data_IF_443250387232
#
_entry.id   IF_443250387232
#
_cell.length_a   1.000
_cell.length_b   1.000
_cell.length_c   1.000
_cell.angle_alpha   90.00
_cell.angle_beta   90.00
_cell.angle_gamma   90.00
#
_symmetry.space_group_name_H-M   'P 1'
#
loop_
_entity.id
_entity.type
_entity.pdbx_description
1 polymer ?
#
# COMPACT_ATOMS: atom_id res chain seq x y z
N UNK A 1 32.70 10.18 -66.77
CA UNK A 1 32.20 11.76 -67.28
C UNK A 1 31.01 11.76 -66.41
N UNK A 2 30.66 13.09 -66.16
CA UNK A 2 29.50 13.53 -66.01
C UNK A 2 28.61 13.09 -64.66
N UNK A 3 28.35 14.16 -63.95
CA UNK A 3 26.78 13.97 -63.50
C UNK A 3 25.92 14.97 -64.22
N UNK A 4 24.30 14.63 -64.16
CA UNK A 4 24.25 15.84 -63.31
C UNK A 4 22.56 15.65 -62.77
N UNK A 5 21.91 16.54 -61.76
CA UNK A 5 21.84 17.45 -61.53
C UNK A 5 20.40 17.67 -60.66
N UNK A 6 20.63 18.69 -59.47
CA UNK A 6 18.93 18.91 -58.54
C UNK A 6 18.58 20.27 -59.27
N UNK A 7 16.94 19.85 -58.54
CA UNK A 7 16.78 21.56 -58.50
C UNK A 7 16.12 21.32 -56.59
N UNK A 8 16.31 21.83 -55.78
CA UNK A 8 16.80 23.34 -54.69
C UNK A 8 15.25 23.98 -54.80
N UNK A 9 15.05 24.39 -53.48
CA UNK A 9 14.72 24.98 -52.66
C UNK A 9 13.11 25.73 -52.90
N UNK A 10 12.36 26.08 -51.65
CA UNK A 10 12.71 27.38 -50.69
C UNK A 10 12.57 27.26 -48.97
N UNK A 11 13.66 27.71 -48.60
CA UNK A 11 13.35 28.04 -47.43
C UNK A 11 12.20 28.71 -46.62
N UNK A 12 11.73 29.17 -45.64
CA UNK A 12 11.33 30.15 -44.90
C UNK A 12 11.32 30.18 -43.16
N UNK A 13 12.36 30.95 -42.60
CA UNK A 13 12.78 30.49 -40.86
C UNK A 13 11.43 31.70 -40.32
N UNK A 14 11.14 31.16 -39.66
CA UNK A 14 10.44 32.68 -38.35
C UNK A 14 10.71 31.97 -37.28
N UNK A 15 11.80 32.53 -36.45
CA UNK A 15 11.51 32.80 -35.15
C UNK A 15 12.05 33.78 -34.81
N UNK A 16 11.55 35.31 -34.36
CA UNK A 16 11.59 35.26 -33.23
C UNK A 16 10.21 36.04 -32.51
N UNK A 17 10.79 36.57 -30.73
CA UNK A 17 10.51 37.56 -29.86
C UNK A 17 9.31 37.55 -29.31
N UNK A 18 9.52 37.24 -28.10
CA UNK A 18 8.93 38.09 -26.61
C UNK A 18 9.63 39.57 -26.33
N UNK A 19 10.11 40.44 -26.22
CA UNK A 19 8.95 40.42 -24.80
C UNK A 19 8.17 42.03 -24.80
N UNK A 20 6.89 41.70 -23.87
CA UNK A 20 6.73 43.07 -23.53
C UNK A 20 5.62 42.73 -22.22
N UNK A 21 6.16 43.73 -21.16
CA UNK A 21 5.24 44.02 -19.87
C UNK A 21 4.49 44.77 -19.64
N UNK A 22 3.19 45.27 -19.65
CA UNK A 22 2.74 46.56 -19.28
C UNK A 22 2.93 47.31 -18.25
N UNK A 23 3.25 48.43 -18.43
CA UNK A 23 3.31 49.65 -17.30
C UNK A 23 2.41 50.04 -16.26
N UNK A 24 2.37 49.82 -15.21
CA UNK A 24 1.79 50.55 -13.90
C UNK A 24 1.17 52.04 -14.45
N UNK A 25 -0.14 52.15 -13.93
CA UNK A 25 -0.87 53.48 -13.94
C UNK A 25 -0.04 54.41 -12.56
N UNK A 26 -0.10 55.85 -12.68
CA UNK A 26 0.73 56.33 -11.64
C UNK A 26 -0.46 56.70 -10.49
N UNK A 27 0.21 56.51 -9.15
CA UNK A 27 0.09 57.85 -7.64
C UNK A 27 -1.40 58.78 -7.68
N UNK A 28 -2.18 58.22 -6.77
CA UNK A 28 -2.61 59.21 -5.97
C UNK A 28 -2.19 59.10 -4.53
N UNK A 29 -2.00 60.12 -3.64
CA UNK A 29 -1.46 60.32 -2.38
C UNK A 29 -2.43 59.95 -1.41
N UNK A 30 -2.16 59.51 -0.44
CA UNK A 30 -2.44 59.14 0.89
C UNK A 30 -2.24 59.65 1.68
N UNK A 31 -3.31 61.08 2.77
CA UNK A 31 -3.12 60.92 3.86
C UNK A 31 -2.23 61.07 4.93
N UNK A 32 -1.69 61.75 5.84
CA UNK A 32 -0.86 61.58 7.18
C UNK A 32 -1.07 60.61 7.84
N UNK A 33 0.05 59.85 8.02
CA UNK A 33 0.33 58.53 9.09
C UNK A 33 -0.40 58.39 10.26
N UNK A 34 -1.86 57.74 10.44
CA UNK A 34 -2.15 56.92 11.75
C UNK A 34 -0.97 56.32 12.34
N UNK A 35 -0.61 56.58 13.63
CA UNK A 35 0.46 56.10 14.58
C UNK A 35 0.35 54.33 15.06
N UNK A 36 0.74 53.27 14.73
CA UNK A 36 0.52 51.90 15.20
C UNK A 36 0.16 51.93 16.34
N UNK A 37 -0.99 51.59 16.75
CA UNK A 37 -1.22 50.99 17.86
C UNK A 37 -0.62 50.12 19.01
N UNK A 38 -0.04 50.44 19.89
CA UNK A 38 1.12 49.64 20.50
C UNK A 38 0.59 47.80 20.55
N UNK A 39 1.79 47.23 20.18
CA UNK A 39 1.32 45.54 20.58
C UNK A 39 0.38 45.29 21.76
N UNK A 40 -1.11 44.75 21.53
CA UNK A 40 -1.44 43.97 22.39
C UNK A 40 -1.16 43.18 23.37
N UNK A 41 -0.38 43.25 24.41
CA UNK A 41 -0.37 42.30 25.12
C UNK A 41 -0.85 41.06 25.21
N UNK A 42 0.00 39.64 24.91
CA UNK A 42 -0.45 38.41 24.27
C UNK A 42 -2.15 38.71 26.06
N UNK A 43 -2.84 37.63 25.50
CA UNK A 43 -3.52 37.15 26.30
C UNK A 43 -2.89 35.77 27.65
N UNK A 44 -2.89 36.22 28.51
CA UNK A 44 -2.36 35.19 29.18
C UNK A 44 -3.12 34.10 29.19
N UNK A 45 -2.70 32.97 28.92
CA UNK A 45 -3.53 31.25 28.78
C UNK A 45 -4.38 31.17 29.25
N UNK A 46 -5.65 31.02 29.14
CA UNK A 46 -7.28 30.97 29.70
C UNK A 46 -6.49 29.54 30.39
N UNK A 47 -6.94 29.92 32.19
CA UNK A 47 -6.46 28.41 33.13
C UNK A 47 -7.19 27.71 32.51
N UNK A 48 -6.66 26.54 32.38
CA UNK A 48 -7.11 25.30 32.01
C UNK A 48 -8.79 24.91 32.81
N UNK A 49 -9.67 24.23 31.98
CA UNK A 49 -11.19 24.31 32.66
C UNK A 49 -10.26 23.21 33.70
N UNK A 50 -10.84 23.41 34.74
CA UNK A 50 -10.61 22.38 35.96
C UNK A 50 -11.26 20.97 35.36
N UNK A 51 -10.21 20.29 35.31
CA UNK A 51 -10.64 18.63 35.22
C UNK A 51 -11.88 18.38 36.42
N UNK A 52 -12.46 17.83 35.08
CA UNK A 52 -13.89 16.79 36.14
C UNK A 52 -13.49 16.47 37.51
N UNK A 53 -13.77 16.55 38.68
CA UNK A 53 -13.74 15.82 39.80
C UNK A 53 -14.63 14.69 40.00
N UNK A 54 -14.20 14.02 38.47
CA UNK A 54 -14.62 12.26 38.72
C UNK A 54 -14.38 11.74 40.02
N UNK A 55 -15.40 11.51 40.55
CA UNK A 55 -14.97 10.34 42.10
C UNK A 55 -13.87 10.94 43.45
N UNK A 56 -14.44 10.71 44.37
CA UNK A 56 -13.77 10.73 45.72
C UNK A 56 -12.08 9.69 45.10
N UNK A 57 -11.25 10.34 45.55
CA UNK A 57 -9.93 9.59 45.84
C UNK A 57 -10.51 7.64 45.69
N UNK A 58 -10.20 7.25 44.76
CA UNK A 58 -10.82 5.61 45.19
C UNK A 58 -9.11 5.04 45.58
N UNK A 59 -9.49 4.38 47.25
CA UNK A 59 -8.59 4.24 48.15
C UNK A 59 -7.73 3.12 47.54
N UNK A 60 -6.01 3.23 46.92
CA UNK A 60 -5.63 1.92 46.25
C UNK A 60 -5.94 0.94 46.40
N UNK A 61 -6.25 0.89 48.81
CA UNK A 61 -6.53 -0.18 49.02
C UNK A 61 -7.47 -0.96 49.12
N UNK A 62 -8.54 -0.45 48.55
CA UNK A 62 -10.48 -0.62 47.98
C UNK A 62 -10.21 -1.48 46.65
N UNK A 63 -9.31 -1.18 46.00
CA UNK A 63 -8.80 -2.02 44.84
C UNK A 63 -8.73 -3.67 45.11
N UNK A 64 -9.13 -4.71 43.89
CA UNK A 64 -8.51 -5.77 43.99
C UNK A 64 -6.98 -5.99 44.09
N UNK A 65 -6.76 -7.07 44.42
CA UNK A 65 -5.37 -7.31 45.25
C UNK A 65 -4.10 -6.96 43.45
N UNK A 66 -4.89 -7.89 42.41
CA UNK A 66 -4.56 -7.58 40.96
C UNK A 66 -3.94 -5.80 40.50
N UNK A 67 -5.01 -5.61 40.92
CA UNK A 67 -5.21 -4.08 40.79
C UNK A 67 -4.06 -3.11 40.88
N UNK A 68 -4.08 -3.67 42.67
CA UNK A 68 -3.15 -2.84 43.61
C UNK A 68 -1.25 -2.77 43.17
N UNK A 69 -1.36 -4.72 42.52
CA UNK A 69 -0.30 -4.99 42.02
C UNK A 69 0.11 -4.37 40.86
N UNK A 70 -0.59 -4.16 39.95
CA UNK A 70 -0.27 -3.59 38.45
C UNK A 70 -0.05 -2.03 38.66
N UNK A 71 -0.52 -1.08 39.66
CA UNK A 71 -0.54 0.15 40.09
C UNK A 71 0.85 0.02 41.03
N UNK A 72 1.60 -0.48 41.66
CA UNK A 72 2.64 -0.61 42.37
C UNK A 72 3.96 -0.89 41.03
N UNK A 73 3.49 -1.84 40.27
CA UNK A 73 4.40 -2.78 39.62
C UNK A 73 4.84 -1.26 38.42
N UNK A 74 3.75 -0.64 37.88
CA UNK A 74 3.97 0.60 37.07
C UNK A 74 4.11 2.03 37.72
N UNK A 75 3.89 2.35 38.87
CA UNK A 75 4.79 2.96 39.49
C UNK A 75 6.65 2.95 40.22
N UNK A 76 6.63 1.76 39.97
CA UNK A 76 7.72 1.26 40.47
C UNK A 76 8.67 1.18 38.98
N UNK A 77 8.41 0.88 38.01
CA UNK A 77 8.68 1.32 36.51
C UNK A 77 8.75 2.51 36.16
N UNK A 78 8.00 3.43 36.25
CA UNK A 78 8.17 4.51 36.04
C UNK A 78 9.07 5.79 36.53
N UNK A 79 9.17 5.02 38.20
CA UNK A 79 10.18 5.84 39.42
C UNK A 79 11.63 5.37 38.31
N UNK A 80 11.79 4.01 38.31
CA UNK A 80 13.21 3.58 37.36
C UNK A 80 13.35 4.35 35.94
N UNK A 81 12.32 4.48 35.15
CA UNK A 81 12.82 5.02 34.24
C UNK A 81 12.94 6.76 34.03
N UNK A 82 12.03 7.45 35.53
CA UNK A 82 12.87 8.88 35.06
C UNK A 82 14.17 8.90 36.23
N UNK A 83 14.31 7.86 36.68
CA UNK A 83 16.13 7.83 37.55
C UNK A 83 16.96 7.49 35.83
N UNK A 84 16.78 6.62 35.53
CA UNK A 84 17.17 6.04 34.22
C UNK A 84 17.28 7.61 32.95
N UNK A 85 16.25 8.04 33.03
CA UNK A 85 16.45 9.84 32.20
C UNK A 85 17.55 10.55 33.19
N UNK A 86 17.16 10.86 34.37
CA UNK A 86 17.92 11.95 34.99
C UNK A 86 19.68 11.34 34.76
N UNK A 87 20.02 10.08 34.95
CA UNK A 87 20.94 9.74 34.95
C UNK A 87 22.06 9.75 33.85
N UNK A 88 20.97 9.62 32.39
CA UNK A 88 21.53 9.84 31.58
C UNK A 88 21.72 11.38 30.74
N UNK A 89 20.93 12.43 31.38
CA UNK A 89 21.36 13.68 31.41
C UNK A 89 22.50 13.85 32.37
N UNK A 90 22.85 13.37 33.28
CA UNK A 90 24.16 13.95 34.54
C UNK A 90 24.91 13.14 34.20
N UNK A 91 25.14 12.17 33.06
CA UNK A 91 26.35 11.85 32.42
C UNK A 91 27.27 10.91 33.33
N UNK A 92 26.62 10.26 34.44
CA UNK A 92 26.78 8.98 35.46
C UNK A 92 26.30 8.17 35.54
N UNK A 93 27.21 6.81 34.94
CA UNK A 93 25.88 5.94 35.22
C UNK A 93 26.00 5.13 36.47
N UNK A 94 25.14 4.61 37.31
CA UNK A 94 25.11 4.18 38.08
C UNK A 94 25.21 3.11 38.12
N UNK A 95 26.30 2.12 38.87
CA UNK A 95 26.51 0.99 39.15
C UNK A 95 25.37 -0.36 39.45
N UNK A 96 24.61 -0.48 38.92
CA UNK A 96 23.96 -1.63 38.16
C UNK A 96 24.30 -2.67 37.67
N UNK A 97 24.25 -4.04 37.26
CA UNK A 97 24.75 -4.97 36.19
C UNK A 97 24.01 -4.70 35.05
N UNK A 98 24.68 -3.47 34.25
CA UNK A 98 23.88 -3.35 33.05
C UNK A 98 24.05 -4.55 32.17
N UNK A 99 23.46 -4.60 31.32
CA UNK A 99 23.41 -4.74 29.73
C UNK A 99 23.89 -4.33 29.36
N UNK A 100 25.33 -4.39 29.06
CA UNK A 100 27.09 -3.82 28.54
C UNK A 100 26.25 -2.33 27.37
N UNK A 101 26.72 -1.09 28.36
CA UNK A 101 26.18 -0.07 27.82
C UNK A 101 27.05 -0.18 26.76
N UNK A 102 26.90 0.22 25.55
CA UNK A 102 28.00 0.32 23.89
C UNK A 102 29.10 1.02 24.34
N UNK A 103 30.03 0.09 24.37
CA UNK A 103 31.55 1.38 24.21
C UNK A 103 31.48 2.03 22.80
N UNK A 104 31.56 3.60 23.28
CA UNK A 104 31.75 4.13 22.37
C UNK A 104 32.84 3.99 21.40
N UNK A 105 32.53 3.93 20.06
CA UNK A 105 33.53 3.75 19.17
C UNK A 105 34.84 4.67 19.43
N UNK A 106 35.97 4.35 18.93
CA UNK A 106 37.42 5.03 19.67
C UNK A 106 36.90 6.59 18.79
N UNK A 107 37.21 7.50 18.79
CA UNK A 107 36.83 8.71 18.42
C UNK A 107 37.67 9.14 16.96
N UNK A 108 38.60 8.55 16.21
CA UNK A 108 38.73 8.34 15.07
C UNK A 108 38.21 7.75 13.97
N UNK A 109 37.60 6.97 14.72
CA UNK A 109 37.17 5.90 12.95
C UNK A 109 35.99 7.07 12.20
N UNK A 110 36.58 6.68 10.46
CA UNK A 110 35.59 7.08 9.80
C UNK A 110 34.39 6.53 9.82
N UNK A 111 33.08 7.94 9.37
CA UNK A 111 31.66 8.02 9.92
C UNK A 111 31.32 6.62 9.08
N UNK A 112 30.52 5.29 9.39
CA UNK A 112 29.84 4.45 8.70
C UNK A 112 30.22 3.19 8.87
N UNK A 113 31.59 2.83 9.53
CA UNK A 113 31.79 1.29 9.52
C UNK A 113 30.67 0.71 10.99
N UNK A 114 29.60 0.22 9.91
CA UNK A 114 29.00 -1.23 10.93
C UNK A 114 29.35 -1.64 11.80
N UNK A 115 30.43 -2.20 10.94
CA UNK A 115 31.23 -3.36 11.94
C UNK A 115 31.92 -3.31 13.16
N UNK A 116 31.81 -1.98 13.66
CA UNK A 116 32.07 -1.18 15.14
C UNK A 116 31.05 -1.05 15.63
N UNK A 117 29.83 -1.65 15.64
CA UNK A 117 28.65 -1.60 16.37
C UNK A 117 28.79 -2.69 17.11
N UNK A 118 27.75 -2.82 18.24
CA UNK A 118 27.45 -3.72 18.80
C UNK A 118 27.07 -4.78 18.22
N UNK A 119 26.76 -5.84 18.70
CA UNK A 119 25.88 -7.05 17.83
C UNK A 119 24.12 -7.05 17.68
N UNK A 120 23.84 -6.68 19.10
CA UNK A 120 22.52 -6.15 18.73
C UNK A 120 22.13 -5.11 17.76
N UNK A 121 22.82 -4.20 17.79
CA UNK A 121 22.78 -3.17 16.49
C UNK A 121 22.60 -4.08 15.40
N UNK A 122 24.22 -4.69 14.92
CA UNK A 122 24.39 -4.79 13.67
C UNK A 122 23.69 -6.17 12.97
N UNK A 123 22.62 -6.70 14.41
CA UNK A 123 21.50 -7.64 13.97
C UNK A 123 20.40 -6.89 13.90
N UNK A 124 19.82 -5.84 14.75
CA UNK A 124 18.79 -5.04 14.07
C UNK A 124 18.67 -4.80 12.66
N UNK A 125 20.15 -4.02 12.45
CA UNK A 125 20.19 -4.00 10.67
C UNK A 125 19.41 -4.83 9.67
N UNK A 126 20.29 -6.31 9.91
CA UNK A 126 20.41 -7.11 9.35
C UNK A 126 18.81 -7.58 8.70
N UNK A 127 18.17 -7.72 10.39
CA UNK A 127 16.60 -8.53 10.47
C UNK A 127 15.88 -6.95 9.70
N UNK A 128 16.41 -5.73 10.01
CA UNK A 128 15.60 -4.73 9.18
C UNK A 128 15.99 -4.41 7.63
N UNK A 129 16.64 -5.04 7.26
CA UNK A 129 16.99 -5.31 5.58
C UNK A 129 15.99 -6.64 4.74
N UNK A 130 16.26 -7.57 6.21
CA UNK A 130 15.47 -8.67 5.85
C UNK A 130 14.05 -8.65 5.67
N UNK A 131 13.39 -7.73 6.64
CA UNK A 131 11.92 -7.12 6.74
C UNK A 131 11.78 -6.55 5.50
N UNK A 132 12.24 -5.49 5.21
CA UNK A 132 12.29 -4.52 4.01
C UNK A 132 12.49 -5.22 2.97
N UNK A 133 12.80 -5.95 2.27
CA UNK A 133 13.29 -7.14 1.20
C UNK A 133 12.40 -7.72 0.66
N UNK A 134 11.19 -8.38 2.36
CA UNK A 134 10.04 -9.25 1.71
C UNK A 134 9.15 -8.21 1.78
N UNK A 135 8.84 -7.50 2.90
CA UNK A 135 7.77 -6.21 2.26
C UNK A 135 7.79 -5.80 1.02
N UNK A 136 9.19 -5.45 -0.01
CA UNK A 136 9.11 -4.96 -1.32
C UNK A 136 8.30 -5.70 -2.08
N UNK A 137 9.51 -7.36 -1.60
CA UNK A 137 8.91 -8.49 -2.67
C UNK A 137 7.55 -9.10 -2.64
N UNK A 138 6.96 -8.61 -1.48
CA UNK A 138 5.02 -8.98 -1.27
C UNK A 138 4.66 -7.87 -2.30
N UNK A 139 5.27 -6.93 -2.01
CA UNK A 139 4.60 -5.32 -2.75
C UNK A 139 4.36 -5.85 -4.59
N UNK A 140 5.59 -5.76 -5.03
CA UNK A 140 5.81 -6.27 -6.37
C UNK A 140 5.26 -7.33 -6.87
N UNK A 141 4.60 -8.34 -6.09
CA UNK A 141 3.93 -9.03 -6.60
C UNK A 141 2.45 -8.76 -6.63
N UNK A 142 1.92 -8.24 -5.34
CA UNK A 142 0.89 -7.72 -5.22
C UNK A 142 0.85 -6.94 -6.73
N UNK A 143 1.43 -5.89 -7.53
CA UNK A 143 1.08 -5.49 -8.48
C UNK A 143 1.16 -5.74 -9.97
N UNK A 144 2.50 -7.36 -10.00
CA UNK A 144 2.71 -7.49 -11.24
C UNK A 144 1.22 -9.10 -11.55
N UNK A 145 1.20 -9.35 -10.20
CA UNK A 145 0.08 -10.28 -10.37
C UNK A 145 -1.08 -10.78 -11.21
N UNK A 146 -1.82 -9.62 -10.75
CA UNK A 146 -3.11 -9.39 -12.20
C UNK A 146 -2.68 -9.16 -13.45
N UNK A 147 -2.16 -8.62 -13.75
CA UNK A 147 -1.00 -8.86 -15.25
C UNK A 147 -0.86 -9.93 -15.95
N UNK A 148 -0.60 -10.73 -14.40
CA UNK A 148 -0.27 -12.29 -15.26
C UNK A 148 -1.18 -13.53 -15.12
N UNK A 149 -2.25 -12.71 -14.20
CA UNK A 149 -3.65 -13.75 -14.69
C UNK A 149 -3.51 -14.37 -12.93
N UNK A 150 -2.66 -14.26 -12.54
CA UNK A 150 -2.76 -15.09 -11.02
C UNK A 150 -3.21 -14.52 -10.03
N UNK A 151 -3.71 -15.17 -9.01
CA UNK A 151 -4.16 -15.60 -7.00
C UNK A 151 -3.35 -14.79 -6.37
N UNK A 152 -3.40 -13.61 -5.74
CA UNK A 152 -2.31 -12.61 -5.21
C UNK A 152 -2.05 -13.39 -3.65
N UNK A 153 -3.77 -14.51 -3.62
CA UNK A 153 -3.61 -14.45 -2.08
C UNK A 153 -2.71 -15.93 -2.50
N UNK A 154 -3.34 -16.69 -3.13
CA UNK A 154 -2.45 -18.53 -3.36
C UNK A 154 -0.87 -18.16 -3.55
N UNK A 155 -0.45 -17.03 -4.77
CA UNK A 155 1.07 -16.70 -4.58
C UNK A 155 1.65 -16.43 -2.99
N UNK A 156 1.02 -15.77 -2.36
CA UNK A 156 1.71 -15.16 -0.95
C UNK A 156 1.79 -16.08 0.18
N UNK A 157 0.67 -17.37 -0.45
CA UNK A 157 0.56 -18.41 0.59
C UNK A 157 1.77 -19.59 -0.38
N UNK A 158 1.76 -20.19 -1.04
CA UNK A 158 2.84 -20.66 -1.46
C UNK A 158 4.33 -20.51 -1.35
N UNK A 159 4.72 -21.52 -0.41
CA UNK A 159 6.17 -21.66 -0.09
C UNK A 159 7.29 -22.20 -1.38
N UNK A 160 6.21 -22.83 -2.57
CA UNK A 160 7.24 -23.00 -3.26
C UNK A 160 7.85 -21.65 -4.00
N UNK A 161 6.50 -20.76 -4.33
CA UNK A 161 6.82 -19.57 -5.08
C UNK A 161 7.85 -19.06 -4.43
N UNK A 162 7.44 -18.69 -2.82
CA UNK A 162 8.27 -17.98 -2.18
C UNK A 162 10.10 -18.04 -2.39
N UNK A 163 10.12 -19.80 -2.33
CA UNK A 163 11.80 -19.91 -2.64
C UNK A 163 12.19 -19.45 -3.53
N UNK A 164 11.48 -19.67 -4.39
CA UNK A 164 11.68 -19.40 -6.34
C UNK A 164 12.17 -17.75 -5.99
N UNK A 165 11.04 -16.34 -5.14
CA UNK A 165 11.50 -15.51 -5.54
C UNK A 165 12.17 -14.98 -4.78
N UNK A 166 12.51 -15.57 -3.73
CA UNK A 166 13.59 -15.38 -2.85
C UNK A 166 14.96 -14.49 -3.13
N UNK A 167 15.49 -15.21 -4.66
CA UNK A 167 17.10 -14.78 -4.74
C UNK A 167 16.66 -13.46 -5.85
N UNK A 168 15.42 -12.92 -6.13
CA UNK A 168 14.78 -12.27 -7.02
C UNK A 168 15.01 -10.78 -6.65
N UNK A 169 15.57 -9.82 -7.50
CA UNK A 169 15.19 -8.51 -7.36
C UNK A 169 14.19 -8.10 -7.05
N UNK A 170 13.53 -7.20 -5.82
CA UNK A 170 12.10 -6.74 -6.20
C UNK A 170 11.96 -5.42 -7.15
N UNK A 171 12.99 -4.88 -7.56
CA UNK A 171 12.96 -4.07 -8.46
C UNK A 171 12.87 -4.04 -9.90
N UNK A 172 13.39 -5.79 -9.95
CA UNK A 172 13.41 -5.91 -11.28
C UNK A 172 11.67 -6.73 -11.29
N UNK A 173 10.87 -5.92 -12.15
CA UNK A 173 9.22 -5.83 -12.21
C UNK A 173 9.43 -6.98 -13.19
N UNK A 174 10.41 -7.14 -14.40
CA UNK A 174 10.41 -8.07 -15.64
C UNK A 174 10.90 -9.81 -14.94
N UNK A 175 11.88 -9.75 -14.14
CA UNK A 175 11.92 -11.02 -13.47
C UNK A 175 10.97 -11.66 -12.87
N UNK A 176 10.26 -10.54 -11.65
CA UNK A 176 8.87 -11.03 -10.83
C UNK A 176 7.50 -11.31 -12.00
N UNK A 177 7.85 -10.75 -12.78
CA UNK A 177 6.11 -11.00 -13.70
C UNK A 177 6.83 -12.50 -14.48
N UNK A 178 7.69 -12.73 -15.00
CA UNK A 178 8.35 -13.93 -15.19
C UNK A 178 8.61 -15.04 -14.27
N UNK A 179 8.59 -14.82 -13.21
CA UNK A 179 8.60 -16.25 -12.14
C UNK A 179 6.66 -15.78 -11.80
N UNK A 180 6.21 -15.28 -11.59
CA UNK A 180 4.33 -15.34 -11.58
C UNK A 180 4.29 -16.41 -13.16
N UNK A 181 4.57 -15.86 -14.15
CA UNK A 181 3.88 -17.27 -15.20
C UNK A 181 4.13 -17.98 -15.16
N UNK A 182 5.64 -18.15 -14.84
CA UNK A 182 6.19 -19.82 -14.29
C UNK A 182 5.70 -20.65 -13.59
N UNK A 183 5.38 -19.94 -12.53
CA UNK A 183 4.83 -20.31 -11.42
C UNK A 183 3.54 -21.26 -11.62
N UNK A 184 2.42 -20.12 -12.27
CA UNK A 184 1.14 -20.17 -12.83
C UNK A 184 1.27 -21.38 -13.82
N UNK A 185 1.93 -21.31 -15.08
CA UNK A 185 2.64 -22.19 -15.62
C UNK A 185 2.59 -23.75 -14.93
N UNK A 186 3.32 -23.77 -13.65
CA UNK A 186 3.72 -24.82 -13.38
C UNK A 186 2.64 -25.51 -12.28
N UNK A 187 1.86 -24.54 -11.87
CA UNK A 187 0.95 -24.80 -10.69
C UNK A 187 -0.27 -24.28 -11.18
N UNK A 188 -1.33 -24.27 -12.25
CA UNK A 188 -1.94 -23.90 -12.62
C UNK A 188 -3.71 -23.68 -11.65
N UNK A 189 -3.55 -24.11 -10.23
CA UNK A 189 -4.23 -23.56 -9.03
C UNK A 189 -3.80 -22.27 -8.87
N UNK A 190 -2.74 -21.75 -9.57
CA UNK A 190 -2.23 -20.45 -8.44
C UNK A 190 -3.15 -19.18 -9.46
N UNK A 191 -3.32 -19.54 -10.96
CA UNK A 191 -4.10 -19.23 -11.81
C UNK A 191 -5.61 -18.62 -10.64
N UNK A 192 -5.80 -16.72 -11.13
CA UNK A 192 -6.56 -16.16 -10.14
C UNK A 192 -7.98 -16.55 -11.26
N UNK A 193 -8.16 -17.51 -12.62
CA UNK A 193 -9.19 -18.58 -13.11
C UNK A 193 -9.40 -19.85 -12.45
N UNK A 194 -10.69 -20.05 -11.89
CA UNK A 194 -10.87 -20.93 -12.09
C UNK A 194 -10.46 -21.85 -13.22
N UNK A 195 -9.53 -23.09 -12.93
CA UNK A 195 -8.80 -24.41 -13.64
C UNK A 195 -9.98 -25.61 -13.77
N UNK A 196 -11.06 -25.05 -12.91
CA UNK A 196 -11.69 -26.45 -13.06
C UNK A 196 -12.64 -26.43 -14.22
N UNK A 197 -13.43 -27.47 -14.12
CA UNK A 197 -14.58 -27.67 -14.79
C UNK A 197 -15.51 -27.18 -14.79
N UNK A 198 -16.16 -25.91 -15.69
CA UNK A 198 -17.21 -24.83 -15.35
C UNK A 198 -18.02 -25.51 -14.32
N UNK A 199 -18.12 -24.61 -13.11
CA UNK A 199 -19.25 -25.36 -11.74
C UNK A 199 -20.10 -25.04 -12.64
N UNK A 200 -20.65 -26.53 -12.70
CA UNK A 200 -21.93 -26.91 -13.28
C UNK A 200 -22.79 -27.09 -12.38
N UNK A 201 -23.43 -25.66 -12.26
CA UNK A 201 -25.15 -25.57 -11.84
C UNK A 201 -25.00 -25.07 -13.22
N UNK A 202 -26.39 -26.18 -13.49
CA UNK A 202 -27.29 -25.72 -14.63
C UNK A 202 -28.08 -24.01 -14.06
N UNK A 203 -27.62 -23.20 -14.98
CA UNK A 203 -28.18 -22.03 -14.68
C UNK A 203 -29.40 -22.33 -15.30
N UNK A 204 -30.78 -22.82 -14.30
CA UNK A 204 -31.86 -23.13 -14.64
C UNK A 204 -32.82 -21.51 -14.82
N UNK A 205 -31.97 -20.92 -15.32
CA UNK A 205 -32.67 -19.43 -15.84
C UNK A 205 -32.02 -18.75 -17.13
N UNK A 206 -31.43 -19.43 -17.54
CA UNK A 206 -30.73 -18.56 -18.58
C UNK A 206 -31.31 -19.52 -19.64
N UNK A 207 -32.11 -19.02 -20.69
CA UNK A 207 -32.07 -19.68 -21.87
C UNK A 207 -30.95 -20.01 -23.17
N UNK A 208 -30.41 -21.04 -22.91
CA UNK A 208 -29.12 -21.57 -23.16
C UNK A 208 -28.98 -20.90 -24.87
N UNK A 209 -27.83 -20.52 -25.15
CA UNK A 209 -27.57 -20.06 -26.58
C UNK A 209 -27.95 -20.93 -27.99
N UNK A 210 -28.86 -21.75 -28.07
CA UNK A 210 -29.70 -22.95 -28.62
C UNK A 210 -30.79 -23.53 -28.35
N UNK A 211 -31.42 -22.72 -27.58
CA UNK A 211 -33.31 -23.16 -27.03
C UNK A 211 -33.73 -22.18 -28.22
N UNK A 212 -34.61 -22.98 -28.61
CA UNK A 212 -35.91 -22.47 -29.28
C UNK A 212 -36.80 -21.50 -29.17
N UNK A 213 -36.84 -20.17 -29.24
CA UNK A 213 -37.68 -19.42 -28.11
C UNK A 213 -39.44 -19.41 -28.76
N UNK A 214 -39.86 -18.61 -28.31
CA UNK A 214 -41.38 -18.89 -28.51
C UNK A 214 -41.05 -17.93 -30.18
N UNK A 215 -40.76 -16.94 -30.14
CA UNK A 215 -40.66 -16.04 -31.23
C UNK A 215 -40.19 -17.08 -32.68
N UNK A 216 -39.46 -18.05 -32.24
CA UNK A 216 -38.70 -18.79 -33.24
C UNK A 216 -39.74 -19.79 -33.82
N UNK A 217 -40.44 -20.45 -32.66
CA UNK A 217 -41.38 -21.59 -32.67
C UNK A 217 -42.32 -21.14 -33.66
N UNK A 218 -43.06 -19.75 -33.21
CA UNK A 218 -43.53 -19.23 -34.13
C UNK A 218 -43.15 -18.72 -35.80
N UNK A 219 -42.35 -18.60 -35.72
CA UNK A 219 -42.02 -18.68 -37.41
C UNK A 219 -41.45 -19.72 -37.96
N UNK A 220 -41.31 -21.38 -37.19
CA UNK A 220 -41.96 -22.44 -37.76
C UNK A 220 -42.08 -22.58 -38.49
N UNK A 221 -41.92 -23.05 -39.58
CA UNK A 221 -42.86 -24.44 -40.51
C UNK A 221 -43.19 -25.23 -40.15
N UNK A 222 -44.54 -25.97 -40.21
CA UNK A 222 -45.11 -26.72 -39.95
C UNK A 222 -44.20 -28.30 -40.08
N UNK A 223 -43.41 -28.73 -40.77
CA UNK A 223 -42.58 -29.50 -41.04
C UNK A 223 -41.28 -29.40 -39.97
N UNK A 224 -40.99 -28.38 -39.97
CA UNK A 224 -39.62 -28.32 -38.68
C UNK A 224 -40.24 -27.96 -37.27
N UNK A 225 -41.63 -27.64 -37.14
CA UNK A 225 -42.65 -28.08 -35.87
C UNK A 225 -42.45 -29.78 -35.24
N UNK A 226 -42.53 -30.42 -36.67
CA UNK A 226 -43.05 -31.49 -36.30
C UNK A 226 -41.57 -32.39 -36.37
N UNK A 227 -40.60 -31.96 -37.18
CA UNK A 227 -39.17 -32.62 -36.81
C UNK A 227 -38.82 -32.07 -35.04
N UNK A 228 -39.50 -30.90 -34.18
CA UNK A 228 -38.91 -30.57 -33.24
C UNK A 228 -39.81 -31.46 -32.35
N UNK A 229 -41.22 -31.95 -32.49
CA UNK A 229 -41.63 -32.91 -31.69
C UNK A 229 -41.33 -34.21 -31.62
N UNK A 230 -40.37 -34.48 -32.52
CA UNK A 230 -39.82 -35.83 -32.72
C UNK A 230 -38.23 -35.76 -31.86
N UNK A 231 -37.86 -34.65 -32.45
CA UNK A 231 -36.47 -35.26 -31.13
C UNK A 231 -36.34 -34.46 -29.60
N UNK A 232 -37.38 -33.34 -29.53
CA UNK A 232 -37.65 -32.71 -28.60
C UNK A 232 -39.24 -32.35 -28.01
N UNK A 233 -39.93 -33.64 -27.43
CA UNK A 233 -41.17 -33.55 -27.50
C UNK A 233 -41.45 -32.76 -26.46
N UNK A 234 -40.56 -32.21 -25.07
CA UNK A 234 -40.65 -31.74 -23.96
C UNK A 234 -40.47 -29.90 -24.34
N UNK A 235 -39.66 -29.46 -25.19
CA UNK A 235 -39.69 -28.23 -25.97
C UNK A 235 -40.43 -28.00 -26.85
N UNK A 236 -40.83 -28.73 -27.54
CA UNK A 236 -42.58 -28.51 -28.44
C UNK A 236 -43.69 -28.27 -27.35
N UNK A 237 -43.70 -29.19 -26.36
CA UNK A 237 -45.16 -29.06 -25.43
C UNK A 237 -45.03 -27.56 -24.63
N UNK A 238 -43.77 -27.12 -23.94
CA UNK A 238 -43.54 -25.72 -23.47
C UNK A 238 -43.82 -25.04 -24.46
N UNK A 239 -43.65 -24.93 -25.73
CA UNK A 239 -43.67 -23.74 -27.09
C UNK A 239 -45.05 -23.69 -27.97
N UNK A 240 -45.72 -24.83 -27.66
CA UNK A 240 -47.32 -25.02 -27.63
C UNK A 240 -48.19 -24.70 -26.74
N UNK A 241 -48.35 -24.72 -24.93
CA UNK A 241 -49.08 -24.31 -24.68
C UNK A 241 -48.43 -23.25 -23.97
N UNK A 242 -47.85 -22.18 -24.45
CA UNK A 242 -47.40 -20.47 -24.07
C UNK A 242 -48.72 -19.93 -25.30
#
# INVERSE_FOLDING_TARGET
MSTPTAPATPAASTTPAAPATPTAPATTPPAPASTPPAPATPPVPATPPAAPQGGEPQDVASLPAWAQKLITDTRAEAASYRTRAQTAEQGTPPTAPAPAAPTAPPADAPEGDVSRLPQWAQRAITDGQTAGRRAAVQAAIIQAAPGAGADVARLLDSQSFAATVATVDPTDTAAITQAITNAVTAQPWLSAHATGPARGGADFGGTGAGEVTPAQFAAMSYAERVALHQSDPDTYRRLAGS
#
